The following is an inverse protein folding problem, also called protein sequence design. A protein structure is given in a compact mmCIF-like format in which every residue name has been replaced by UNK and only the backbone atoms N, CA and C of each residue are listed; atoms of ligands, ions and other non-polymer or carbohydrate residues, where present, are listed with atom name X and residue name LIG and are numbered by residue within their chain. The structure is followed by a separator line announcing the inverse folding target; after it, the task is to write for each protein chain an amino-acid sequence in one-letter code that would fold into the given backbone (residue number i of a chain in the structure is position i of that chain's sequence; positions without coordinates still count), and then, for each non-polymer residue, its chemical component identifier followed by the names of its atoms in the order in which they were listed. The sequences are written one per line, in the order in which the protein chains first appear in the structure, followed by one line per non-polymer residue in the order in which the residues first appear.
data_IF_283322229210
#
_entry.id   IF_283322229210
#
_cell.length_a   1.000
_cell.length_b   1.000
_cell.length_c   1.000
_cell.angle_alpha   90.00
_cell.angle_beta   90.00
_cell.angle_gamma   90.00
#
_symmetry.space_group_name_H-M   'P 1'
#
loop_
_entity.id
_entity.type
_entity.pdbx_description
1 polymer ?
#
# COMPACT_ATOMS: atom_id res chain seq x y z
N UNK A 1 -51.59 -67.54 38.47
CA UNK A 1 -51.71 -66.39 39.12
C UNK A 1 -49.93 -65.74 38.60
N UNK A 2 -49.76 -64.57 37.86
CA UNK A 2 -48.53 -63.56 38.17
C UNK A 2 -47.47 -64.17 38.79
N UNK A 3 -46.18 -64.37 38.53
CA UNK A 3 -45.38 -63.02 37.81
C UNK A 3 -43.98 -62.85 38.51
N UNK A 4 -42.57 -62.98 38.14
CA UNK A 4 -41.22 -63.01 38.40
C UNK A 4 -40.90 -61.88 39.17
N UNK A 5 -39.91 -62.00 39.80
CA UNK A 5 -38.46 -61.92 38.98
C UNK A 5 -37.20 -61.99 39.94
N UNK A 6 -35.97 -62.18 39.57
CA UNK A 6 -34.54 -62.28 39.74
C UNK A 6 -34.36 -61.24 40.91
N UNK A 7 -33.23 -61.30 42.19
CA UNK A 7 -31.98 -60.83 41.35
C UNK A 7 -30.48 -61.28 42.19
N UNK A 8 -29.46 -61.69 42.05
CA UNK A 8 -28.20 -62.23 42.65
C UNK A 8 -27.18 -61.19 42.42
N UNK A 9 -26.61 -60.45 43.14
CA UNK A 9 -25.56 -59.82 43.13
C UNK A 9 -24.02 -60.53 44.10
N UNK A 10 -23.30 -61.06 43.04
CA UNK A 10 -21.65 -60.94 43.57
C UNK A 10 -20.95 -60.17 42.51
N UNK A 11 -19.96 -59.61 43.53
CA UNK A 11 -18.53 -58.64 42.97
C UNK A 11 -17.77 -59.93 43.09
N UNK A 12 -16.74 -60.21 42.05
CA UNK A 12 -15.43 -60.60 41.81
C UNK A 12 -14.57 -60.06 41.51
N UNK A 13 -13.43 -60.54 42.14
CA UNK A 13 -12.16 -59.28 41.87
C UNK A 13 -11.52 -59.15 40.69
N UNK A 14 -10.68 -57.79 40.20
CA UNK A 14 -10.35 -57.69 39.16
C UNK A 14 -8.72 -58.98 39.17
N UNK A 15 -8.63 -59.29 37.85
CA UNK A 15 -7.44 -59.56 37.56
C UNK A 15 -6.96 -58.50 36.40
N UNK A 16 -5.57 -58.34 36.45
CA UNK A 16 -5.13 -57.63 35.16
C UNK A 16 -4.26 -58.55 34.57
N UNK A 17 -4.72 -58.92 33.35
CA UNK A 17 -4.23 -59.92 31.98
C UNK A 17 -2.81 -58.80 31.51
N UNK A 18 -1.60 -58.77 31.64
CA UNK A 18 -0.83 -58.10 30.47
C UNK A 18 -1.12 -58.72 29.08
N UNK A 19 -1.69 -58.11 27.82
CA UNK A 19 -1.67 -58.67 26.54
C UNK A 19 0.03 -58.08 25.66
N UNK A 20 0.67 -59.37 24.66
CA UNK A 20 1.41 -58.59 24.67
C UNK A 20 0.84 -58.22 22.88
N UNK A 21 0.11 -57.54 22.93
CA UNK A 21 0.36 -56.92 21.24
C UNK A 21 2.01 -57.39 20.02
N UNK A 22 0.73 -58.37 19.32
CA UNK A 22 1.99 -58.38 17.96
C UNK A 22 1.87 -57.36 17.14
N UNK A 23 2.82 -56.79 16.49
CA UNK A 23 2.84 -56.35 15.31
C UNK A 23 2.89 -56.68 13.90
N UNK A 24 1.45 -56.21 13.59
CA UNK A 24 1.18 -56.58 12.28
C UNK A 24 1.85 -55.55 10.96
N UNK A 25 3.12 -56.50 10.33
CA UNK A 25 3.06 -55.61 9.03
C UNK A 25 2.41 -55.39 7.98
N UNK A 26 1.98 -53.79 7.98
CA UNK A 26 1.41 -53.70 6.61
C UNK A 26 1.92 -54.00 5.55
N UNK A 27 1.05 -54.37 4.10
CA UNK A 27 1.45 -54.34 2.76
C UNK A 27 2.41 -53.40 2.40
N UNK A 28 3.46 -53.75 1.45
CA UNK A 28 4.67 -52.85 0.79
C UNK A 28 3.87 -52.04 -0.45
N UNK A 29 3.86 -50.80 -0.30
CA UNK A 29 3.25 -49.92 -1.44
C UNK A 29 4.33 -49.77 -2.18
N UNK A 30 4.12 -50.28 -3.29
CA UNK A 30 5.09 -49.77 -4.37
C UNK A 30 5.90 -48.24 -4.15
N UNK A 31 6.68 -47.96 -4.06
CA UNK A 31 7.79 -46.73 -4.47
C UNK A 31 7.24 -46.35 -5.93
N UNK A 32 6.25 -45.27 -6.27
CA UNK A 32 6.42 -44.69 -7.72
C UNK A 32 7.14 -43.79 -6.92
N UNK A 33 8.50 -43.94 -8.16
CA UNK A 33 9.09 -42.83 -8.00
C UNK A 33 8.89 -41.22 -7.75
N UNK A 34 8.90 -40.34 -6.50
CA UNK A 34 8.25 -38.93 -6.54
C UNK A 34 9.65 -38.13 -7.78
N UNK A 35 8.96 -38.03 -8.88
CA UNK A 35 9.65 -37.30 -9.93
C UNK A 35 9.83 -35.73 -9.06
N UNK A 36 10.82 -35.36 -8.60
CA UNK A 36 10.97 -34.37 -7.81
C UNK A 36 10.61 -32.86 -8.93
N UNK A 37 9.85 -32.81 -8.92
CA UNK A 37 9.00 -31.42 -8.97
C UNK A 37 10.33 -30.60 -8.36
N UNK A 38 11.69 -30.10 -9.38
CA UNK A 38 12.59 -29.14 -8.93
C UNK A 38 11.31 -27.76 -8.90
N UNK A 39 11.82 -26.84 -7.80
CA UNK A 39 11.15 -26.23 -7.81
C UNK A 39 11.69 -24.75 -8.98
N UNK A 40 10.48 -24.49 -9.59
CA UNK A 40 11.03 -23.85 -10.50
C UNK A 40 11.13 -22.19 -9.92
N UNK A 41 11.96 -22.05 -8.84
CA UNK A 41 12.40 -20.78 -8.17
C UNK A 41 13.83 -21.25 -8.95
N UNK A 42 13.27 -20.15 -10.23
CA UNK A 42 14.14 -19.09 -10.50
C UNK A 42 14.58 -17.97 -9.58
N UNK A 43 15.19 -17.73 -8.91
CA UNK A 43 15.59 -16.96 -7.95
C UNK A 43 15.46 -15.61 -9.28
N UNK A 44 14.80 -15.06 -10.07
CA UNK A 44 14.44 -13.74 -10.70
C UNK A 44 16.03 -13.05 -9.92
N UNK A 45 17.06 -12.96 -10.45
CA UNK A 45 17.34 -12.25 -10.11
C UNK A 45 16.96 -10.64 -9.53
N UNK A 46 16.65 -10.70 -8.02
CA UNK A 46 16.61 -9.53 -7.37
C UNK A 46 18.15 -8.33 -7.89
N UNK A 47 17.98 -7.81 -9.12
CA UNK A 47 18.97 -6.65 -9.60
C UNK A 47 18.50 -5.58 -8.50
N UNK A 48 18.96 -5.46 -7.49
CA UNK A 48 18.65 -4.45 -5.90
C UNK A 48 18.02 -3.36 -6.79
N UNK A 49 17.23 -2.73 -6.48
CA UNK A 49 15.96 -1.83 -7.33
C UNK A 49 17.02 -0.64 -6.73
N UNK A 50 17.42 0.10 -8.16
CA UNK A 50 18.13 0.71 -7.93
C UNK A 50 17.56 2.07 -7.48
N UNK A 51 18.18 2.90 -6.31
CA UNK A 51 17.46 3.81 -5.73
C UNK A 51 17.34 4.61 -6.97
N UNK A 52 15.43 5.31 -6.58
CA UNK A 52 15.06 6.25 -7.35
C UNK A 52 16.11 7.45 -6.68
N UNK A 53 16.52 8.40 -8.04
CA UNK A 53 17.19 9.50 -8.00
C UNK A 53 16.34 10.89 -9.01
N UNK A 54 15.69 11.49 -7.80
CA UNK A 54 14.65 11.95 -7.80
C UNK A 54 15.40 13.39 -8.60
N UNK A 55 15.29 14.13 -9.97
CA UNK A 55 15.49 15.07 -10.51
C UNK A 55 14.05 15.98 -11.10
N UNK A 56 14.51 17.26 -10.46
CA UNK A 56 13.39 18.41 -10.93
C UNK A 56 13.37 18.61 -12.72
N UNK A 57 11.96 18.12 -12.84
CA UNK A 57 11.67 17.56 -14.71
C UNK A 57 11.30 16.54 -15.08
N UNK A 58 11.86 15.43 -14.06
CA UNK A 58 11.95 14.20 -14.78
C UNK A 58 10.84 13.10 -13.33
N UNK A 59 10.40 12.27 -14.28
CA UNK A 59 9.33 11.30 -13.42
C UNK A 59 8.86 10.39 -14.48
N UNK A 60 10.34 10.17 -15.21
CA UNK A 60 10.27 8.46 -15.65
C UNK A 60 10.03 7.31 -14.72
N UNK A 61 10.34 7.43 -13.32
CA UNK A 61 10.16 6.69 -11.89
C UNK A 61 8.79 6.58 -12.23
N UNK A 62 7.63 7.59 -12.05
CA UNK A 62 6.25 7.71 -11.84
C UNK A 62 5.53 6.62 -11.97
N UNK A 63 5.26 6.08 -13.35
CA UNK A 63 4.17 4.76 -13.47
C UNK A 63 4.52 3.41 -12.58
N UNK A 64 5.97 3.50 -12.60
CA UNK A 64 6.30 1.75 -11.67
C UNK A 64 6.30 2.24 -10.26
N UNK A 65 5.87 3.54 -9.70
CA UNK A 65 5.57 3.74 -8.35
C UNK A 65 3.89 4.27 -7.99
N UNK A 66 3.39 4.47 -9.36
CA UNK A 66 2.18 4.73 -9.35
C UNK A 66 1.14 3.79 -9.18
N UNK A 67 1.77 2.91 -10.28
CA UNK A 67 1.09 1.63 -9.98
C UNK A 67 1.21 0.97 -8.30
N UNK A 68 2.78 0.64 -8.08
CA UNK A 68 2.90 0.41 -6.00
C UNK A 68 1.90 1.12 -5.32
N UNK A 69 1.46 2.18 -5.79
CA UNK A 69 0.73 2.97 -4.66
C UNK A 69 -1.00 2.43 -5.26
N UNK A 70 -1.36 1.98 -6.24
CA UNK A 70 -2.19 1.57 -6.62
C UNK A 70 -3.40 2.16 -7.31
N UNK A 71 -2.96 3.40 -8.18
CA UNK A 71 -3.22 3.96 -9.10
C UNK A 71 -3.35 3.20 -10.28
N UNK A 72 -4.73 3.75 -11.15
CA UNK A 72 -5.23 2.87 -12.46
C UNK A 72 -4.67 3.67 -13.24
N UNK A 73 -4.15 2.75 -14.59
CA UNK A 73 -3.11 3.02 -15.48
C UNK A 73 -3.97 4.32 -16.28
N UNK A 74 -5.12 4.77 -16.65
CA UNK A 74 -5.31 5.76 -16.99
C UNK A 74 -5.25 6.74 -16.22
N UNK A 75 -5.08 7.04 -15.19
CA UNK A 75 -5.10 8.25 -14.60
C UNK A 75 -3.90 8.90 -14.43
N UNK A 76 -2.63 7.43 -14.91
CA UNK A 76 -1.11 7.98 -14.56
C UNK A 76 -0.75 9.22 -15.49
N UNK A 77 -1.11 9.32 -16.94
CA UNK A 77 -1.18 10.48 -17.98
C UNK A 77 -1.47 11.90 -16.80
N UNK A 78 -1.99 12.23 -16.51
CA UNK A 78 -2.64 12.93 -15.59
C UNK A 78 -2.00 13.38 -14.53
N UNK A 79 -2.26 12.26 -13.41
CA UNK A 79 -0.98 12.23 -12.21
C UNK A 79 0.62 12.95 -12.63
N UNK A 80 1.06 12.65 -13.93
CA UNK A 80 2.34 13.27 -14.18
C UNK A 80 2.44 14.55 -14.78
N UNK A 81 1.14 15.00 -15.06
CA UNK A 81 1.08 16.47 -15.37
C UNK A 81 0.94 16.95 -13.79
N UNK A 82 0.28 16.37 -13.36
CA UNK A 82 -0.06 17.60 -11.98
C UNK A 82 1.11 17.52 -11.18
N UNK A 83 2.08 16.53 -10.62
CA UNK A 83 2.99 16.11 -9.79
C UNK A 83 4.13 16.99 -10.72
N UNK A 84 4.34 17.23 -11.92
CA UNK A 84 5.43 17.97 -13.12
C UNK A 84 5.20 19.44 -12.45
N UNK A 85 3.73 20.02 -12.36
CA UNK A 85 3.28 21.49 -11.93
C UNK A 85 3.80 21.56 -10.25
N UNK A 86 2.86 20.39 -9.63
CA UNK A 86 2.85 20.80 -8.12
C UNK A 86 4.56 21.10 -7.38
N UNK A 87 5.07 19.99 -7.88
CA UNK A 87 6.39 19.76 -7.12
C UNK A 87 7.72 19.43 -8.08
N UNK A 88 7.58 19.39 -9.62
CA UNK A 88 8.32 19.46 -10.48
C UNK A 88 9.19 17.87 -10.54
N UNK A 89 8.19 16.34 -9.67
CA UNK A 89 9.08 15.76 -9.26
C UNK A 89 9.50 15.46 -8.31
N UNK A 90 9.59 16.56 -7.09
CA UNK A 90 10.60 16.47 -6.56
C UNK A 90 9.50 15.90 -5.09
N UNK A 91 10.22 15.07 -4.48
CA UNK A 91 8.92 14.22 -3.48
C UNK A 91 9.45 14.91 -2.01
N UNK A 92 10.32 15.37 -1.52
CA UNK A 92 10.65 16.40 -0.49
C UNK A 92 10.31 17.37 0.16
N UNK A 93 9.50 18.16 -0.71
CA UNK A 93 9.24 19.44 -0.98
C UNK A 93 7.74 20.21 -0.26
N UNK A 94 7.93 21.21 0.44
CA UNK A 94 6.78 21.92 1.22
C UNK A 94 6.53 23.16 0.99
N UNK A 95 4.95 23.44 0.54
CA UNK A 95 4.57 24.24 -0.58
C UNK A 95 5.47 25.71 -0.34
N UNK A 96 5.96 26.07 -1.32
CA UNK A 96 6.57 27.55 -1.18
C UNK A 96 8.51 27.06 -1.74
N UNK A 97 8.88 25.91 -1.09
CA UNK A 97 10.23 25.75 -1.47
C UNK A 97 10.55 25.36 -2.79
N UNK A 98 11.84 25.98 -2.88
CA UNK A 98 12.54 25.96 -4.19
C UNK A 98 14.09 24.53 -3.53
N UNK A 99 13.89 24.50 -5.41
CA UNK A 99 14.87 23.34 -5.37
C UNK A 99 15.58 23.42 -6.38
N UNK A 100 16.75 22.80 -6.31
CA UNK A 100 17.93 22.68 -7.90
C UNK A 100 17.30 21.15 -8.34
N UNK A 101 18.28 21.25 -9.49
CA UNK A 101 17.78 19.99 -10.43
C UNK A 101 18.07 18.71 -9.70
N UNK A 102 18.40 18.73 -8.80
CA UNK A 102 18.74 17.14 -7.82
C UNK A 102 17.49 17.22 -7.04
N UNK A 103 16.77 18.20 -7.12
CA UNK A 103 15.63 17.89 -5.64
C UNK A 103 16.37 18.37 -4.45
N UNK A 104 17.03 19.09 -4.27
CA UNK A 104 17.61 19.33 -2.98
C UNK A 104 16.77 21.02 -2.54
N UNK A 105 16.42 21.20 -1.43
CA UNK A 105 15.88 22.20 -0.96
C UNK A 105 17.04 23.84 -1.03
N UNK A 106 16.51 24.44 -2.12
CA UNK A 106 17.70 25.49 -1.87
C UNK A 106 17.51 26.85 -1.05
N UNK A 107 16.01 27.03 -0.66
CA UNK A 107 15.53 27.55 -0.16
C UNK A 107 13.83 27.34 0.16
N UNK A 108 13.41 29.00 0.52
CA UNK A 108 11.72 29.42 0.53
C UNK A 108 11.35 30.58 -0.38
N UNK A 109 10.71 30.60 -1.05
CA UNK A 109 10.21 31.85 -1.35
C UNK A 109 8.76 32.16 -1.25
N UNK A 110 8.04 31.26 -0.79
CA UNK A 110 6.23 31.24 -0.56
C UNK A 110 6.32 30.60 1.20
N UNK A 111 5.62 31.49 2.39
CA UNK A 111 5.28 31.27 3.63
C UNK A 111 3.84 30.87 3.97
N UNK A 112 3.33 30.99 2.89
CA UNK A 112 1.71 31.23 3.06
C UNK A 112 0.93 29.95 3.08
N UNK A 113 1.68 28.58 2.54
CA UNK A 113 0.86 27.17 1.43
C UNK A 113 2.27 25.99 2.39
N UNK A 114 3.08 26.75 3.29
CA UNK A 114 4.00 25.45 3.86
C UNK A 114 3.27 24.09 4.28
N UNK A 115 2.16 24.28 4.44
CA UNK A 115 1.48 22.58 4.48
C UNK A 115 1.30 21.67 3.69
N UNK A 116 1.31 22.34 2.36
CA UNK A 116 1.29 21.33 1.37
C UNK A 116 2.51 20.63 0.87
N UNK A 117 2.43 19.47 0.48
CA UNK A 117 3.52 18.27 0.73
C UNK A 117 3.83 17.24 -0.20
N UNK A 118 4.87 17.09 -0.54
CA UNK A 118 5.61 15.94 -1.56
C UNK A 118 5.35 16.02 -2.99
N UNK A 119 5.17 15.20 -3.45
CA UNK A 119 4.78 14.74 -5.01
C UNK A 119 3.59 15.95 -5.03
N UNK A 120 2.37 15.50 -5.07
CA UNK A 120 1.13 16.03 -4.94
C UNK A 120 1.14 17.40 -4.65
N UNK A 121 1.80 18.10 -3.69
CA UNK A 121 1.41 19.17 -2.96
C UNK A 121 0.29 19.04 -1.98
N UNK A 122 -0.03 17.80 -1.81
CA UNK A 122 -1.26 17.91 -0.77
C UNK A 122 -1.37 18.85 0.61
N UNK A 123 -2.51 19.53 0.36
CA UNK A 123 -3.00 20.46 1.75
C UNK A 123 -3.27 19.90 2.87
N UNK A 124 -2.78 20.79 4.27
CA UNK A 124 -2.72 20.09 5.24
C UNK A 124 -4.25 20.19 5.89
N UNK A 125 -5.36 20.47 5.00
CA UNK A 125 -6.69 19.91 5.86
C UNK A 125 -7.48 18.85 4.76
N UNK A 126 -5.97 17.98 4.71
CA UNK A 126 -6.49 16.41 3.92
C UNK A 126 -6.09 15.46 5.18
N UNK A 127 -4.51 16.59 5.77
CA UNK A 127 -4.17 15.68 7.07
C UNK A 127 -4.32 15.74 8.65
N UNK A 128 -4.25 17.06 8.73
CA UNK A 128 -3.98 17.55 10.09
C UNK A 128 -5.44 18.01 11.07
N UNK A 129 -6.34 17.32 11.66
CA UNK A 129 -7.18 17.27 12.61
C UNK A 129 -7.36 18.21 13.20
N UNK A 130 -6.33 19.14 13.87
CA UNK A 130 -6.85 20.45 13.75
C UNK A 130 -7.13 21.28 13.16
N UNK A 131 -7.16 21.39 11.45
CA UNK A 131 -7.47 22.21 10.80
C UNK A 131 -8.59 22.00 9.88
N UNK A 132 -8.79 20.27 10.23
CA UNK A 132 -10.26 19.66 9.63
C UNK A 132 -10.15 18.24 10.32
N UNK A 133 -11.64 18.21 11.07
CA UNK A 133 -11.50 16.88 12.06
C UNK A 133 -11.72 15.28 10.98
N UNK A 134 -12.21 15.62 9.97
CA UNK A 134 -12.75 15.11 8.73
C UNK A 134 -11.69 14.81 7.49
N UNK A 135 -10.25 15.42 8.12
CA UNK A 135 -9.31 15.11 7.13
C UNK A 135 -9.09 13.86 6.69
N UNK A 136 -9.57 13.34 5.25
CA UNK A 136 -9.69 11.67 4.91
C UNK A 136 -8.15 11.44 4.91
N UNK A 137 -6.90 11.79 4.89
CA UNK A 137 -5.61 10.97 5.01
C UNK A 137 -5.73 10.36 6.56
N UNK A 138 -5.72 11.74 6.98
CA UNK A 138 -5.74 10.79 8.77
C UNK A 138 -6.69 9.63 9.06
N UNK A 139 -8.05 9.52 8.50
CA UNK A 139 -9.12 9.26 9.09
C UNK A 139 -8.57 7.58 7.95
N UNK A 140 -8.25 7.54 6.85
CA UNK A 140 -7.87 6.08 6.08
C UNK A 140 -6.65 6.17 6.10
N UNK A 141 -5.70 6.50 6.29
CA UNK A 141 -4.19 5.94 6.33
C UNK A 141 -3.58 6.15 7.72
N UNK A 142 -4.42 7.22 8.53
CA UNK A 142 -3.57 7.00 10.00
C UNK A 142 -2.35 8.32 10.20
N UNK A 143 -2.43 8.64 8.49
CA UNK A 143 -1.39 10.16 8.44
C UNK A 143 -1.60 11.34 8.77
N UNK A 144 -2.05 11.61 9.92
CA UNK A 144 -2.11 13.20 10.56
C UNK A 144 -1.25 13.98 10.96
N UNK A 145 0.01 13.60 10.18
CA UNK A 145 0.98 15.08 10.17
C UNK A 145 2.10 15.36 8.80
N UNK A 146 2.32 16.10 8.91
CA UNK A 146 3.39 16.72 7.43
C UNK A 146 4.31 15.14 7.12
N UNK A 147 5.33 15.19 8.09
CA UNK A 147 6.43 14.46 7.53
C UNK A 147 6.56 12.78 6.31
N UNK A 148 5.47 12.07 7.43
CA UNK A 148 4.92 11.18 6.43
C UNK A 148 4.61 11.31 4.98
N UNK A 149 4.52 12.48 4.56
CA UNK A 149 3.96 12.57 3.35
C UNK A 149 5.16 13.35 2.23
N UNK A 150 6.18 13.42 3.06
CA UNK A 150 7.41 13.65 2.18
C UNK A 150 8.03 12.63 1.93
N UNK A 151 8.02 11.27 2.05
CA UNK A 151 7.99 9.49 1.15
C UNK A 151 7.04 9.82 0.22
N UNK A 152 8.27 9.67 -1.15
CA UNK A 152 7.03 9.60 -2.31
C UNK A 152 5.89 8.65 -2.53
N UNK A 153 6.24 7.23 -2.12
CA UNK A 153 4.96 6.00 -2.22
C UNK A 153 3.64 6.55 -1.36
N UNK A 154 4.07 7.13 -0.25
CA UNK A 154 3.26 7.55 1.17
C UNK A 154 2.26 8.83 0.33
N UNK A 155 2.72 9.59 0.02
CA UNK A 155 2.24 10.65 -0.72
C UNK A 155 1.37 10.31 -1.75
N UNK A 156 1.91 9.28 -2.56
CA UNK A 156 1.26 8.80 -3.97
C UNK A 156 0.23 8.15 -3.19
N UNK A 157 0.07 7.27 -2.13
CA UNK A 157 -1.07 6.95 -1.54
C UNK A 157 -2.27 7.34 -1.26
N UNK A 158 -1.29 8.54 -0.61
CA UNK A 158 -2.60 9.85 0.19
C UNK A 158 -3.24 10.14 -0.84
N UNK A 159 -2.59 10.83 -2.00
CA UNK A 159 -3.22 11.07 -3.25
C UNK A 159 -4.58 10.48 -3.56
N UNK A 160 -3.79 8.74 -3.70
CA UNK A 160 -5.00 8.42 -4.39
C UNK A 160 -6.54 8.07 -3.29
N UNK A 161 -6.04 8.14 -1.99
CA UNK A 161 -7.45 8.62 -1.35
C UNK A 161 -8.11 9.61 -1.70
N UNK A 162 -7.61 10.98 -1.78
CA UNK A 162 -8.33 12.04 -2.39
C UNK A 162 -8.87 11.94 -3.96
N UNK A 163 -7.95 11.13 -4.97
CA UNK A 163 -8.58 10.63 -6.19
C UNK A 163 -9.80 9.91 -5.99
N UNK A 164 -9.98 9.00 -4.95
CA UNK A 164 -10.86 8.54 -5.25
C UNK A 164 -12.31 8.95 -4.62
N UNK A 165 -12.42 9.94 -3.76
CA UNK A 165 -13.44 10.73 -3.12
C UNK A 165 -13.72 11.99 -4.17
N UNK A 166 -12.49 12.61 -5.03
CA UNK A 166 -13.05 13.46 -5.90
C UNK A 166 -12.69 13.62 -7.21
N UNK A 167 -12.50 12.98 -7.87
CA UNK A 167 -10.80 12.96 -9.17
C UNK A 167 -9.84 13.47 -9.02
N UNK A 168 -9.68 14.84 -10.08
CA UNK A 168 -8.49 15.58 -9.85
C UNK A 168 -8.90 17.32 -9.42
N UNK A 169 -10.08 17.08 -8.91
CA UNK A 169 -10.58 18.23 -8.81
C UNK A 169 -9.96 18.80 -7.23
N UNK A 170 -9.18 17.79 -6.53
CA UNK A 170 -8.32 18.74 -5.54
C UNK A 170 -6.71 19.63 -6.13
N UNK A 171 -6.62 19.05 -7.28
CA UNK A 171 -5.58 19.69 -7.82
C UNK A 171 -6.10 20.45 -9.42
N UNK A 172 -6.83 20.84 -9.72
CA UNK A 172 -8.09 21.51 -10.12
C UNK A 172 -7.79 23.16 -10.43
N UNK A 173 -6.68 23.82 -11.32
CA UNK A 173 -6.44 24.87 -11.21
C UNK A 173 -7.23 25.98 -11.05
N UNK A 174 -8.60 25.43 -11.65
CA UNK A 174 -9.49 26.40 -11.70
C UNK A 174 -10.47 26.56 -10.84
N UNK A 175 -10.23 25.69 -9.63
CA UNK A 175 -10.94 25.94 -8.28
C UNK A 175 -10.71 27.29 -7.46
N UNK A 176 -9.10 27.32 -7.75
CA UNK A 176 -8.65 28.73 -7.08
C UNK A 176 -8.12 29.95 -8.23
N UNK A 177 -8.51 29.78 -9.28
CA UNK A 177 -8.28 30.59 -10.15
C UNK A 177 -9.42 30.74 -11.48
N UNK A 178 -9.79 31.88 -11.91
CA UNK A 178 -10.52 31.61 -13.20
C UNK A 178 -9.83 31.43 -14.27
N UNK A 179 -10.29 30.28 -14.65
CA UNK A 179 -9.73 29.37 -16.16
C UNK A 179 -10.30 29.83 -17.04
N UNK A 180 -9.68 30.85 -18.08
CA UNK A 180 -10.04 31.13 -19.11
C UNK A 180 -10.06 29.23 -20.26
N UNK A 181 -11.14 28.98 -20.85
CA UNK A 181 -10.43 27.99 -21.74
C UNK A 181 -9.49 28.08 -22.80
N UNK A 182 -8.16 28.21 -22.85
CA UNK A 182 -7.50 27.92 -23.67
C UNK A 182 -8.05 27.35 -24.95
N UNK A 183 -7.76 27.99 -26.14
CA UNK A 183 -8.37 27.89 -27.44
C UNK A 183 -7.67 27.41 -28.26
N UNK A 184 -5.91 27.75 -27.96
CA UNK A 184 -4.58 27.06 -28.88
C UNK A 184 -4.39 25.51 -28.60
N UNK A 185 -5.20 24.87 -29.96
CA UNK A 185 -4.83 23.86 -30.21
C UNK A 185 -3.03 23.94 -30.00
N UNK A 186 -2.69 22.65 -29.44
CA UNK A 186 -0.58 22.45 -29.32
C UNK A 186 -0.62 22.15 -30.89
N UNK A 187 0.88 23.14 -31.22
CA UNK A 187 0.55 22.35 -32.85
C UNK A 187 1.26 21.03 -32.72
#
# INVERSE_FOLDING_TARGET
MRILTAILATFTSLTISLGIAQAVSAPAHSSVAVIALQPLWQADRLDPIQPIRYRHGDTSWLPTLAKQAGWPDHAIPKLTQIILRESGGCPNRRGGDMVDKDCNITGVSEWNHRSDTGLLQINGVNYDPSRNKWAAICRELNICTQDPLLDPLTNLKAGLVLYRLSGFDPWNPCNWRVCKASTTSVP
#
